data_IF_358650668122
#
_entry.id   IF_358650668122
#
_cell.length_a   1.000
_cell.length_b   1.000
_cell.length_c   1.000
_cell.angle_alpha   90.00
_cell.angle_beta   90.00
_cell.angle_gamma   90.00
#
_symmetry.space_group_name_H-M   'P 1'
#
loop_
_entity.id
_entity.type
_entity.pdbx_description
1 polymer ?
#
# COMPACT_ATOMS: atom_id res chain seq x y z
N UNK A 1 20.17 13.43 -37.76
CA UNK A 1 21.68 13.84 -37.46
C UNK A 1 22.75 14.10 -38.07
N UNK A 2 23.04 12.93 -39.26
CA UNK A 2 24.27 13.55 -40.43
C UNK A 2 23.95 14.85 -41.27
N UNK A 3 22.88 14.96 -41.34
CA UNK A 3 22.21 16.25 -42.54
C UNK A 3 23.04 17.53 -41.42
N UNK A 4 22.34 17.86 -40.44
CA UNK A 4 23.40 18.76 -39.54
C UNK A 4 24.48 18.70 -39.11
N UNK A 5 25.44 17.75 -39.09
CA UNK A 5 26.91 17.30 -39.00
C UNK A 5 27.20 18.29 -40.17
N UNK A 6 27.33 18.12 -41.05
CA UNK A 6 27.52 18.85 -42.42
C UNK A 6 27.16 19.95 -42.79
N UNK A 7 26.21 20.56 -42.55
CA UNK A 7 25.76 22.00 -42.55
C UNK A 7 27.05 22.55 -41.23
N UNK A 8 26.95 22.66 -39.97
CA UNK A 8 27.92 22.82 -39.01
C UNK A 8 29.06 22.82 -39.48
N UNK A 9 30.07 21.15 -40.65
CA UNK A 9 31.27 21.58 -40.92
C UNK A 9 31.49 22.40 -41.81
N UNK A 10 30.29 22.93 -43.22
CA UNK A 10 30.83 24.06 -44.00
C UNK A 10 30.31 25.10 -43.29
N UNK A 11 30.00 25.61 -42.31
CA UNK A 11 29.79 26.94 -42.09
C UNK A 11 31.38 27.81 -42.04
N UNK A 12 31.37 28.64 -42.96
CA UNK A 12 32.54 29.62 -43.09
C UNK A 12 32.55 30.88 -42.51
N UNK A 13 33.48 31.17 -42.03
CA UNK A 13 33.80 31.70 -40.47
C UNK A 13 33.82 32.01 -38.99
N UNK A 14 33.07 30.51 -38.95
CA UNK A 14 33.48 30.19 -37.87
C UNK A 14 35.09 29.40 -36.95
N UNK A 15 35.60 29.68 -36.24
CA UNK A 15 36.86 29.04 -35.63
C UNK A 15 37.04 27.61 -35.56
N UNK A 16 37.68 26.76 -35.85
CA UNK A 16 37.68 24.94 -35.45
C UNK A 16 36.98 24.57 -33.90
N UNK A 17 37.22 25.28 -33.32
CA UNK A 17 37.19 25.07 -32.19
C UNK A 17 35.53 24.98 -31.58
N UNK A 18 35.16 26.29 -32.19
CA UNK A 18 33.31 26.82 -32.15
C UNK A 18 32.93 25.71 -33.05
N UNK A 19 33.09 25.44 -33.68
CA UNK A 19 32.45 24.07 -34.87
C UNK A 19 32.88 22.72 -34.07
N UNK A 20 33.90 22.47 -33.25
CA UNK A 20 33.86 20.80 -32.43
C UNK A 20 33.18 21.41 -31.29
N UNK A 21 33.29 22.68 -30.51
CA UNK A 21 31.63 22.58 -29.21
C UNK A 21 30.93 22.67 -29.68
N UNK A 22 29.84 23.12 -30.70
CA UNK A 22 28.68 22.82 -31.64
C UNK A 22 28.90 21.14 -31.42
N UNK A 23 29.18 21.02 -32.38
CA UNK A 23 29.38 18.85 -32.78
C UNK A 23 29.21 18.26 -31.33
N UNK A 24 29.86 18.60 -30.23
CA UNK A 24 29.10 18.04 -28.69
C UNK A 24 28.48 18.39 -28.54
N UNK A 25 27.84 19.82 -28.00
CA UNK A 25 26.65 20.06 -27.37
C UNK A 25 25.10 19.21 -28.67
N UNK A 26 25.70 18.86 -30.05
CA UNK A 26 24.36 18.40 -30.47
C UNK A 26 24.37 16.79 -30.33
N UNK A 27 25.66 16.22 -30.51
CA UNK A 27 25.74 14.73 -29.99
C UNK A 27 25.31 14.72 -28.56
N UNK A 28 25.48 15.46 -27.44
CA UNK A 28 25.12 15.13 -26.23
C UNK A 28 23.78 15.12 -26.10
N UNK A 29 23.26 16.66 -26.84
CA UNK A 29 21.57 16.54 -27.03
C UNK A 29 21.02 15.16 -27.69
N UNK A 30 21.53 14.72 -28.84
CA UNK A 30 21.34 13.85 -29.00
C UNK A 30 20.95 12.38 -28.62
N UNK A 31 22.20 12.24 -27.57
CA UNK A 31 22.50 11.20 -26.82
C UNK A 31 22.24 11.10 -25.58
N UNK A 32 21.40 12.07 -25.08
CA UNK A 32 20.42 12.01 -23.86
C UNK A 32 18.93 10.99 -24.84
N UNK A 33 18.67 10.00 -23.47
CA UNK A 33 18.10 8.83 -23.68
C UNK A 33 16.66 9.88 -23.50
N UNK A 34 15.45 9.54 -24.33
CA UNK A 34 14.07 9.89 -24.11
C UNK A 34 14.16 9.34 -22.42
N UNK A 35 14.15 10.36 -21.84
CA UNK A 35 14.12 10.22 -20.24
C UNK A 35 12.32 9.76 -20.32
N UNK A 36 12.14 8.84 -20.81
CA UNK A 36 10.21 8.10 -20.85
C UNK A 36 10.00 8.90 -18.72
N UNK A 37 9.56 9.95 -18.65
CA UNK A 37 8.80 10.05 -17.23
C UNK A 37 8.66 8.89 -16.92
N UNK A 38 9.09 8.20 -16.39
CA UNK A 38 9.05 7.62 -15.22
C UNK A 38 7.45 7.54 -14.99
N UNK A 39 6.77 6.10 -15.47
CA UNK A 39 5.37 6.51 -15.37
C UNK A 39 4.97 6.11 -14.17
N UNK A 40 4.04 6.56 -13.02
CA UNK A 40 4.54 7.18 -11.48
C UNK A 40 3.51 6.41 -11.16
N UNK A 41 4.10 4.89 -11.09
CA UNK A 41 3.86 3.90 -10.79
C UNK A 41 3.74 3.63 -9.19
N UNK A 42 2.73 4.05 -8.37
CA UNK A 42 2.20 4.31 -7.23
C UNK A 42 1.23 5.70 -7.14
N UNK A 43 0.89 6.28 -8.19
CA UNK A 43 -0.55 7.65 -7.90
C UNK A 43 -1.66 6.20 -8.41
N UNK A 44 -2.05 6.09 -7.70
CA UNK A 44 -3.55 5.47 -7.81
C UNK A 44 -4.61 6.78 -7.32
N UNK A 45 -5.68 7.27 -8.40
CA UNK A 45 -6.26 8.42 -8.05
C UNK A 45 -7.55 7.82 -6.97
N UNK A 46 -7.05 6.73 -6.57
CA UNK A 46 -8.53 6.31 -5.64
C UNK A 46 -8.07 5.84 -4.79
N UNK A 47 -8.70 5.57 -3.48
CA UNK A 47 -8.21 4.38 -2.32
C UNK A 47 -7.66 3.33 -2.70
N UNK A 48 -7.06 2.63 -1.95
CA UNK A 48 -6.27 1.48 -2.10
C UNK A 48 -7.62 0.82 -1.32
N UNK A 49 -7.67 -0.56 -1.82
CA UNK A 49 -8.58 -1.72 -1.11
C UNK A 49 -7.74 -2.56 -0.24
N UNK A 50 -8.15 -2.48 1.31
CA UNK A 50 -7.22 -3.50 1.83
C UNK A 50 -7.82 -4.10 3.11
N UNK A 51 -7.97 -5.44 2.61
CA UNK A 51 -8.43 -6.47 3.20
C UNK A 51 -7.76 -7.24 4.28
N UNK A 52 -7.74 -6.99 5.74
CA UNK A 52 -7.27 -7.63 6.52
C UNK A 52 -7.72 -9.01 6.69
N UNK A 53 -6.67 -9.98 6.72
CA UNK A 53 -7.27 -10.97 7.12
C UNK A 53 -6.24 -11.29 8.33
N UNK A 54 -7.52 -11.67 9.50
CA UNK A 54 -6.70 -12.11 11.03
C UNK A 54 -7.45 -13.28 11.66
N UNK A 55 -6.61 -13.57 12.38
CA UNK A 55 -6.91 -14.84 13.10
C UNK A 55 -6.26 -15.13 14.66
N UNK A 56 -7.12 -15.67 15.37
CA UNK A 56 -6.45 -15.91 16.60
C UNK A 56 -5.03 -16.89 16.40
N UNK A 57 -4.18 -16.48 17.59
CA UNK A 57 -3.32 -17.94 17.54
C UNK A 57 -2.97 -18.02 19.48
N UNK A 58 -2.14 -18.99 19.83
CA UNK A 58 -2.11 -19.61 20.91
C UNK A 58 -2.57 -19.04 21.89
N UNK A 59 -1.87 -17.65 21.93
CA UNK A 59 -1.81 -16.51 23.58
C UNK A 59 -3.28 -16.40 23.57
N UNK A 60 -4.13 -16.32 22.07
CA UNK A 60 -6.14 -15.83 22.60
C UNK A 60 -6.40 -16.90 23.42
N UNK A 61 -6.06 -18.71 22.80
CA UNK A 61 -6.50 -19.85 23.25
C UNK A 61 -6.40 -19.97 24.57
N UNK A 62 -5.28 -19.38 25.37
CA UNK A 62 -4.87 -19.52 26.50
C UNK A 62 -5.28 -18.88 27.20
N UNK A 63 -5.43 -17.47 27.43
CA UNK A 63 -5.88 -16.37 27.83
C UNK A 63 -7.84 -16.34 28.43
N UNK A 64 -8.08 -16.55 29.39
CA UNK A 64 -9.30 -16.54 30.34
C UNK A 64 -10.17 -15.95 29.84
N UNK A 65 -11.51 -15.77 29.59
CA UNK A 65 -13.11 -15.07 29.03
C UNK A 65 -12.73 -13.77 29.87
N UNK A 66 -12.42 -13.58 31.00
CA UNK A 66 -12.50 -12.58 31.54
C UNK A 66 -11.47 -11.70 31.06
N UNK A 67 -9.91 -11.97 30.97
CA UNK A 67 -8.90 -10.97 30.46
C UNK A 67 -8.88 -10.45 29.01
N UNK A 68 -9.57 -11.46 28.02
CA UNK A 68 -9.67 -11.51 26.58
C UNK A 68 -10.54 -10.06 26.26
N UNK A 69 -11.97 -10.25 27.67
CA UNK A 69 -13.02 -9.00 27.56
C UNK A 69 -12.29 -8.01 28.23
N UNK A 70 -11.22 -8.09 29.23
CA UNK A 70 -11.20 -6.76 30.39
C UNK A 70 -9.91 -6.15 30.18
N UNK A 71 -8.72 -6.71 28.91
CA UNK A 71 -7.42 -6.53 28.44
C UNK A 71 -7.41 -6.48 27.24
N UNK A 72 -7.39 -7.69 26.31
CA UNK A 72 -7.16 -7.63 24.88
C UNK A 72 -8.37 -7.06 24.20
N UNK A 73 -9.49 -7.40 24.45
CA UNK A 73 -10.63 -6.61 23.48
C UNK A 73 -10.13 -4.78 23.50
N UNK A 74 -10.60 -3.75 24.83
CA UNK A 74 -9.90 -2.71 24.76
C UNK A 74 -8.73 -2.36 23.90
N UNK A 75 -7.52 -3.13 24.16
CA UNK A 75 -6.06 -2.85 23.43
C UNK A 75 -7.20 -2.85 21.67
N UNK A 76 -7.56 -3.87 21.29
CA UNK A 76 -7.69 -4.23 19.79
C UNK A 76 -8.76 -2.88 19.26
N UNK A 77 -9.94 -2.41 20.51
CA UNK A 77 -10.71 -1.53 19.92
C UNK A 77 -10.12 -0.26 20.01
N UNK A 78 -8.65 0.38 20.59
CA UNK A 78 -8.00 1.26 20.32
C UNK A 78 -7.25 1.38 19.48
N UNK A 79 -6.90 0.16 19.16
CA UNK A 79 -5.94 0.05 17.46
C UNK A 79 -6.64 0.37 16.44
N UNK A 80 -8.32 0.08 16.35
CA UNK A 80 -9.04 0.77 15.71
C UNK A 80 -9.37 2.15 15.52
N UNK A 81 -9.65 2.73 16.62
CA UNK A 81 -9.79 3.97 16.98
C UNK A 81 -9.05 4.67 16.27
N UNK A 82 -7.69 4.12 16.65
CA UNK A 82 -6.75 4.87 15.98
C UNK A 82 -6.52 4.77 14.07
N UNK A 83 -6.68 3.40 13.56
CA UNK A 83 -6.31 3.61 12.34
C UNK A 83 -7.75 4.37 12.02
N UNK A 84 -8.98 4.69 12.13
CA UNK A 84 -9.75 5.55 12.16
C UNK A 84 -9.12 7.18 12.11
N UNK A 85 -8.45 7.19 13.34
CA UNK A 85 -7.61 8.60 13.12
C UNK A 85 -6.60 9.06 12.20
N UNK A 86 -6.21 7.66 11.38
CA UNK A 86 -5.05 7.83 10.18
C UNK A 86 -5.92 8.27 8.72
N UNK A 87 -7.02 8.37 9.22
CA UNK A 87 -8.15 8.53 7.64
C UNK A 87 -8.63 7.22 6.80
N UNK A 88 -8.01 6.16 7.71
CA UNK A 88 -8.77 4.97 6.91
C UNK A 88 -10.56 4.79 6.88
N UNK A 89 -10.93 4.26 6.16
CA UNK A 89 -12.23 4.00 6.32
C UNK A 89 -12.62 2.70 5.96
N UNK A 90 -13.41 1.87 7.39
CA UNK A 90 -13.90 0.89 7.37
C UNK A 90 -15.54 0.72 6.57
N UNK A 91 -14.74 -0.03 5.12
CA UNK A 91 -15.98 -0.77 4.53
C UNK A 91 -17.02 -1.78 5.07
N UNK A 92 -16.39 -2.67 5.66
CA UNK A 92 -16.89 -3.92 6.14
C UNK A 92 -16.03 -5.03 6.90
N UNK A 93 -16.88 -5.66 7.94
CA UNK A 93 -16.52 -6.66 8.11
C UNK A 93 -16.75 -8.12 8.10
N UNK A 94 -15.97 -9.50 8.39
CA UNK A 94 -16.86 -10.38 7.89
C UNK A 94 -15.88 -11.46 9.54
N UNK A 95 -16.88 -12.10 10.34
CA UNK A 95 -16.77 -13.12 10.75
C UNK A 95 -16.98 -14.75 10.38
N UNK A 96 -15.77 -15.26 10.76
CA UNK A 96 -16.00 -16.58 9.52
C UNK A 96 -16.47 -17.60 10.73
N UNK A 97 -16.48 -17.13 11.94
CA UNK A 97 -16.44 -18.46 12.88
C UNK A 97 -17.60 -19.47 12.77
N UNK A 98 -18.94 -19.25 12.27
CA UNK A 98 -20.18 -19.98 12.03
C UNK A 98 -19.59 -20.98 10.62
N UNK A 99 -18.42 -20.79 10.35
CA UNK A 99 -18.22 -21.95 9.33
C UNK A 99 -16.81 -22.93 9.25
N UNK A 100 -16.41 -22.20 10.69
CA UNK A 100 -15.26 -23.10 11.11
C UNK A 100 -15.47 -24.29 12.12
N UNK A 101 -15.08 -25.63 11.53
CA UNK A 101 -14.98 -26.61 12.86
C UNK A 101 -14.04 -27.80 12.97
N UNK A 102 -13.25 -27.74 13.61
CA UNK A 102 -11.93 -28.52 14.38
C UNK A 102 -10.71 -26.96 14.43
N UNK A 103 -9.52 -27.81 15.20
CA UNK A 103 -8.37 -27.32 14.88
C UNK A 103 -8.34 -26.68 13.78
N UNK A 104 -7.32 -25.41 13.93
CA UNK A 104 -7.29 -24.10 12.43
C UNK A 104 -6.43 -25.15 11.49
N UNK A 105 -6.70 -26.21 10.69
CA UNK A 105 -6.06 -26.91 9.94
C UNK A 105 -5.55 -26.70 8.46
N UNK A 106 -6.29 -25.31 8.15
CA UNK A 106 -6.25 -25.35 6.06
C UNK A 106 -7.03 -24.19 5.99
N UNK A 107 -8.01 -23.29 7.03
CA UNK A 107 -8.31 -21.43 6.95
C UNK A 107 -7.12 -21.06 7.97
N UNK A 108 -6.44 -20.19 7.67
CA UNK A 108 -5.38 -19.65 8.65
C UNK A 108 -6.14 -17.86 9.54
N UNK A 109 -7.33 -17.85 8.70
CA UNK A 109 -8.04 -17.06 9.67
C UNK A 109 -9.49 -16.79 10.26
N UNK A 110 -9.80 -16.43 11.30
CA UNK A 110 -11.14 -15.85 11.87
C UNK A 110 -11.99 -14.75 11.43
N UNK A 111 -11.50 -14.12 11.23
CA UNK A 111 -12.26 -12.89 10.49
C UNK A 111 -11.54 -12.20 9.45
N UNK A 112 -12.48 -11.17 8.74
CA UNK A 112 -11.88 -10.29 7.73
C UNK A 112 -12.40 -9.07 7.78
N UNK A 113 -11.51 -7.86 7.36
CA UNK A 113 -11.69 -6.60 7.08
C UNK A 113 -11.18 -5.57 6.57
N UNK A 114 -12.28 -5.28 5.89
CA UNK A 114 -12.20 -4.23 4.38
C UNK A 114 -12.25 -3.23 4.27
N UNK A 115 -11.06 -2.48 4.01
CA UNK A 115 -11.00 -1.09 4.15
C UNK A 115 -10.48 0.53 3.10
N UNK A 116 -10.74 1.02 2.65
CA UNK A 116 -10.05 1.88 2.03
C UNK A 116 -9.10 2.83 2.91
N UNK A 117 -7.48 3.08 1.81
CA UNK A 117 -6.50 4.07 2.50
C UNK A 117 -6.27 4.58 1.21
N UNK A 118 -5.86 5.79 1.14
CA UNK A 118 -5.23 6.74 0.76
C UNK A 118 -4.04 6.50 0.50
N UNK A 119 -3.05 6.28 0.82
CA UNK A 119 -1.49 6.06 0.86
C UNK A 119 -1.36 4.97 1.19
N UNK A 120 -1.04 4.22 0.66
CA UNK A 120 -0.38 2.26 0.86
C UNK A 120 0.72 2.21 1.77
N UNK A 121 1.66 3.25 2.67
CA UNK A 121 2.08 3.76 3.46
C UNK A 121 1.68 3.28 5.15
N UNK A 122 0.19 3.92 4.82
CA UNK A 122 -0.52 3.74 5.96
C UNK A 122 -0.94 2.39 6.63
N UNK A 123 -0.70 1.20 5.59
CA UNK A 123 -1.00 0.16 5.48
C UNK A 123 0.11 -0.29 6.76
N UNK A 124 1.10 -0.15 6.70
CA UNK A 124 2.26 -0.30 7.07
C UNK A 124 2.34 0.22 8.71
N UNK A 125 2.05 1.18 8.69
CA UNK A 125 1.66 2.20 9.75
C UNK A 125 0.59 0.97 11.24
N UNK A 126 -0.40 0.47 10.16
CA UNK A 126 -1.67 -0.02 10.80
C UNK A 126 -1.14 -1.15 11.40
N UNK A 127 -0.63 -2.07 10.72
CA UNK A 127 0.59 -3.03 10.85
C UNK A 127 1.32 -2.89 12.16
N UNK A 128 2.14 -2.19 12.05
CA UNK A 128 2.87 -1.79 13.41
C UNK A 128 2.33 -1.50 14.43
N UNK A 129 1.06 -0.95 14.81
CA UNK A 129 0.36 -0.71 15.57
C UNK A 129 -0.47 -1.88 16.76
N UNK A 130 -0.71 -3.09 16.03
CA UNK A 130 -0.46 -4.59 16.13
C UNK A 130 0.49 -5.33 17.36
N UNK A 131 1.52 -4.64 16.77
CA UNK A 131 2.57 -5.30 17.78
C UNK A 131 2.95 -4.20 18.51
N UNK A 132 2.86 -2.96 19.44
CA UNK A 132 2.53 -2.05 20.31
C UNK A 132 1.30 -2.55 21.65
N UNK A 133 1.99 -1.74 22.37
CA UNK A 133 0.65 -1.80 23.37
C UNK A 133 0.31 0.13 23.32
N UNK A 134 -0.69 0.18 22.80
CA UNK A 134 -1.82 1.32 22.73
C UNK A 134 -2.22 2.00 24.54
N UNK A 135 -3.00 1.26 25.20
CA UNK A 135 -3.40 1.11 26.12
C UNK A 135 -2.46 0.63 27.65
N UNK A 136 -1.10 0.38 27.36
CA UNK A 136 -0.17 -0.07 28.25
C UNK A 136 0.15 -1.59 28.67
N UNK A 137 -0.81 -2.37 28.13
CA UNK A 137 -1.42 -3.29 29.29
C UNK A 137 -0.89 -4.50 28.51
N UNK A 138 -1.43 -4.57 27.36
CA UNK A 138 -1.18 -5.57 26.37
C UNK A 138 -0.48 -5.83 24.68
N UNK A 139 0.24 -6.35 24.25
CA UNK A 139 0.25 -6.63 23.07
C UNK A 139 -0.03 -7.45 22.21
N UNK A 140 -0.93 -6.74 20.86
CA UNK A 140 -2.27 -7.69 19.71
C UNK A 140 -1.46 -8.73 19.63
N UNK A 141 -0.34 -8.51 19.10
CA UNK A 141 1.01 -9.54 17.99
C UNK A 141 0.77 -10.86 19.18
N UNK A 142 0.53 -11.18 20.47
CA UNK A 142 0.80 -12.43 21.06
C UNK A 142 -0.57 -13.20 20.98
N UNK A 143 -1.36 -12.66 20.42
CA UNK A 143 -3.19 -12.97 20.63
C UNK A 143 -3.74 -12.97 19.77
N UNK A 144 -2.99 -12.18 18.11
CA UNK A 144 -3.74 -12.22 17.17
C UNK A 144 -2.50 -12.07 15.91
N UNK A 145 -3.02 -12.86 15.06
CA UNK A 145 -2.08 -12.29 13.76
C UNK A 145 -2.95 -11.52 12.90
N UNK A 146 -2.43 -11.31 11.54
CA UNK A 146 -2.93 -9.81 10.60
C UNK A 146 -1.94 -10.44 9.33
N UNK A 147 -2.67 -10.14 8.38
CA UNK A 147 -2.16 -10.41 7.20
C UNK A 147 -2.79 -9.49 6.03
N UNK A 148 -2.29 -8.45 5.39
CA UNK A 148 -2.88 -7.63 4.60
C UNK A 148 -2.81 -7.82 2.82
N UNK A 149 -4.06 -8.26 2.45
CA UNK A 149 -4.23 -8.33 0.70
C UNK A 149 -4.30 -6.94 0.48
N UNK A 150 -3.70 -6.51 -0.60
CA UNK A 150 -3.81 -4.98 -0.92
C UNK A 150 -3.61 -5.21 -2.31
N UNK A 151 -5.27 -4.22 -2.99
CA UNK A 151 -4.91 -4.01 -4.63
C UNK A 151 -5.95 -2.74 -4.59
N UNK A 152 -6.41 -2.73 -5.47
CA UNK A 152 -7.28 -1.48 -6.54
C UNK A 152 -8.67 -1.86 -6.41
N UNK A 153 -9.64 -1.33 -6.23
CA UNK A 153 -11.21 -1.55 -6.40
C UNK A 153 -11.68 -2.01 -8.02
N UNK A 154 -12.37 -2.84 -8.55
CA UNK A 154 -12.68 -3.17 -9.64
C UNK A 154 -14.13 -2.37 -10.39
N UNK A 155 -13.67 -1.05 -10.35
CA UNK A 155 -14.65 -0.11 -10.73
C UNK A 155 -15.85 -0.02 -11.65
N UNK A 156 -15.48 -1.13 -12.70
CA UNK A 156 -16.56 -0.91 -13.28
C UNK A 156 -17.61 -1.68 -13.02
N UNK A 157 -17.06 -3.14 -11.98
CA UNK A 157 -17.91 -3.83 -11.60
C UNK A 157 -18.78 -3.19 -10.34
N UNK A 158 -17.55 -2.60 -9.70
CA UNK A 158 -18.62 -2.01 -8.12
C UNK A 158 -19.60 -1.04 -9.00
N UNK A 159 -19.75 -0.24 -9.75
CA UNK A 159 -20.44 0.70 -10.30
C UNK A 159 -21.78 -0.52 -10.79
N UNK A 160 -21.66 -1.77 -11.59
CA UNK A 160 -23.24 -2.26 -11.77
C UNK A 160 -23.93 -2.03 -10.44
N UNK A 161 -23.43 -2.46 -9.41
CA UNK A 161 -23.67 -2.10 -7.47
C UNK A 161 -24.22 -1.28 -7.16
N UNK A 162 -23.76 0.06 -8.21
CA UNK A 162 -23.98 1.54 -7.65
C UNK A 162 -23.24 1.91 -6.50
N UNK A 163 -21.87 1.15 -6.29
CA UNK A 163 -21.07 1.52 -5.23
C UNK A 163 -20.09 2.32 -6.03
N UNK A 164 -20.33 3.47 -5.52
CA UNK A 164 -19.54 4.77 -5.72
C UNK A 164 -17.29 4.51 -4.84
N UNK A 165 -16.80 4.33 -5.59
CA UNK A 165 -15.00 3.91 -5.09
C UNK A 165 -14.95 5.80 -4.71
N UNK A 166 -14.74 6.57 -3.39
CA UNK A 166 -14.46 7.08 -3.02
C UNK A 166 -13.14 7.84 -3.93
#
# INVERSE_FOLDING_TARGET
MLQIIDEVLLMKGLPRIAKVVTLIVLSVMSAMPAYAAEEDKGKWEAPWRVLLRAGVIDGWAAASPEYRQTVIMPEYNEVHRLWKEMGVTMIGTIDDYLTQAGTPGSRHYGWYELYEVNELSTVGKMLDLIRHSQLGEVHLDKYMRYDALIGTPQTDAEQVFGLQSQ
#
